data_IF_643296782659
#
_entry.id   IF_643296782659
#
_cell.length_a   1.000
_cell.length_b   1.000
_cell.length_c   1.000
_cell.angle_alpha   90.00
_cell.angle_beta   90.00
_cell.angle_gamma   90.00
#
_symmetry.space_group_name_H-M   'P 1'
#
loop_
_entity.id
_entity.type
_entity.pdbx_description
1 polymer ?
#
# COMPACT_ATOMS: atom_id res chain seq x y z
N UNK A 1 7.25 -20.57 -4.04
CA UNK A 1 7.83 -19.96 -2.29
C UNK A 1 6.67 -18.95 -2.37
N UNK A 2 5.75 -18.57 -1.63
CA UNK A 2 4.87 -17.04 -1.44
C UNK A 2 5.85 -16.53 -0.38
N UNK A 3 5.94 -15.61 -1.10
CA UNK A 3 6.48 -14.58 -0.72
C UNK A 3 5.81 -13.93 0.81
N UNK A 4 5.86 -14.04 1.65
CA UNK A 4 4.72 -13.57 2.19
C UNK A 4 5.02 -12.17 3.46
N UNK A 5 5.03 -11.04 2.16
CA UNK A 5 6.12 -10.11 2.77
C UNK A 5 5.03 -9.32 4.17
N UNK A 6 5.90 -8.99 5.64
CA UNK A 6 4.98 -8.49 6.94
C UNK A 6 4.80 -6.96 6.77
N UNK A 7 4.09 -6.70 7.70
CA UNK A 7 4.38 -5.23 7.57
C UNK A 7 5.48 -5.09 8.16
N UNK A 8 6.14 -5.61 9.04
CA UNK A 8 7.31 -5.41 9.65
C UNK A 8 8.70 -4.96 8.47
N UNK A 9 8.57 -6.11 6.99
CA UNK A 9 9.37 -5.64 6.19
C UNK A 9 9.45 -4.93 5.12
N UNK A 10 7.63 -4.17 4.84
CA UNK A 10 7.38 -3.08 4.32
C UNK A 10 8.06 -1.91 5.32
N UNK A 11 7.54 -2.00 6.49
CA UNK A 11 8.30 -0.61 7.22
C UNK A 11 9.90 -0.18 7.45
N UNK A 12 10.57 -1.65 7.16
CA UNK A 12 12.48 -2.13 6.81
C UNK A 12 12.60 -1.35 5.73
N UNK A 13 11.54 -1.39 4.50
CA UNK A 13 12.05 -0.92 3.54
C UNK A 13 11.88 0.83 3.48
N UNK A 14 10.61 1.22 3.86
CA UNK A 14 10.10 2.39 3.95
C UNK A 14 10.96 3.30 4.53
N UNK A 15 11.40 2.50 5.67
CA UNK A 15 12.55 3.52 6.65
C UNK A 15 14.17 3.64 5.92
N UNK A 16 13.88 2.49 4.60
CA UNK A 16 15.44 2.75 3.88
C UNK A 16 15.14 3.50 2.87
N UNK A 17 13.96 3.44 2.10
CA UNK A 17 13.48 4.63 0.58
C UNK A 17 12.96 5.64 1.48
N UNK A 18 12.31 6.01 2.38
CA UNK A 18 11.38 7.27 2.29
C UNK A 18 10.17 7.74 1.49
N UNK A 19 10.12 6.67 0.52
CA UNK A 19 8.75 6.65 -0.34
C UNK A 19 7.24 5.43 -0.52
N UNK A 20 7.01 5.58 1.02
CA UNK A 20 5.74 4.16 1.09
C UNK A 20 5.26 4.33 -0.20
N UNK A 21 4.41 5.27 -0.71
CA UNK A 21 3.71 5.48 -1.79
C UNK A 21 3.90 4.77 -2.73
N UNK A 22 5.49 5.09 -3.19
CA UNK A 22 5.57 4.44 -4.87
C UNK A 22 5.91 3.29 -4.29
N UNK A 23 6.33 2.15 -3.20
CA UNK A 23 6.87 0.86 -3.00
C UNK A 23 4.75 0.22 -2.65
N UNK A 24 3.85 0.46 -2.41
CA UNK A 24 2.64 0.66 -2.57
C UNK A 24 1.87 0.49 -4.03
N UNK A 25 2.27 1.53 -4.42
CA UNK A 25 1.59 1.07 -5.96
C UNK A 25 2.44 0.14 -6.79
N UNK A 26 3.65 0.09 -6.38
CA UNK A 26 4.45 -0.82 -7.26
C UNK A 26 3.76 -2.68 -6.61
N UNK A 27 3.34 -2.35 -5.72
CA UNK A 27 2.87 -4.16 -4.88
C UNK A 27 1.42 -3.77 -5.72
N UNK A 28 0.89 -2.60 -6.07
CA UNK A 28 -0.79 -2.62 -6.07
C UNK A 28 -0.59 -2.98 -7.65
N UNK A 29 0.24 -2.38 -8.40
CA UNK A 29 0.53 -2.93 -10.05
C UNK A 29 0.79 -4.29 -10.17
N UNK A 30 1.68 -5.17 -9.12
CA UNK A 30 2.49 -6.33 -9.07
C UNK A 30 1.10 -7.45 -9.01
N UNK A 31 0.12 -6.88 -8.73
CA UNK A 31 -0.92 -7.31 -7.96
C UNK A 31 -2.13 -7.17 -9.60
N UNK A 32 -2.24 -6.52 -9.78
CA UNK A 32 -3.37 -6.18 -11.60
C UNK A 32 -4.14 -5.42 -10.98
N UNK A 33 -4.10 -5.01 -9.84
CA UNK A 33 -5.52 -4.33 -9.07
C UNK A 33 -5.20 -2.71 -9.44
N UNK A 34 -6.70 -2.33 -10.21
CA UNK A 34 -6.64 -0.72 -10.30
C UNK A 34 -6.64 0.07 -8.88
N UNK A 35 -6.82 1.41 -9.24
CA UNK A 35 -6.68 2.33 -8.07
C UNK A 35 -8.26 2.34 -7.21
N UNK A 36 -9.43 2.65 -8.03
CA UNK A 36 -10.71 1.75 -8.14
C UNK A 36 -11.36 0.45 -7.31
N UNK A 37 -10.38 -0.44 -7.62
CA UNK A 37 -10.60 -1.39 -6.55
C UNK A 37 -10.03 -1.36 -5.42
N UNK A 38 -8.69 -1.42 -5.81
CA UNK A 38 -7.77 -0.68 -4.39
C UNK A 38 -8.95 -0.09 -3.08
N UNK A 39 -9.28 0.90 -4.10
CA UNK A 39 -10.59 1.80 -3.17
C UNK A 39 -12.01 1.43 -2.43
N UNK A 40 -11.86 0.47 -3.28
CA UNK A 40 -13.27 0.00 -3.22
C UNK A 40 -12.93 -1.15 -1.88
N UNK A 41 -11.84 -1.92 -1.69
CA UNK A 41 -11.74 -2.60 -0.69
C UNK A 41 -11.03 -1.96 0.71
N UNK A 42 -10.67 -0.88 0.41
CA UNK A 42 -10.19 -0.14 1.95
C UNK A 42 -11.51 1.07 1.96
N UNK A 43 -12.38 1.57 1.28
CA UNK A 43 -12.96 2.48 1.66
C UNK A 43 -12.52 3.99 1.56
N UNK A 44 -11.26 4.19 0.98
CA UNK A 44 -10.12 4.96 0.88
C UNK A 44 -10.53 5.72 -0.31
N UNK A 45 -10.86 6.96 -0.33
CA UNK A 45 -10.66 7.60 -2.00
C UNK A 45 -9.94 7.63 -2.82
N UNK A 46 -10.16 7.19 -4.18
CA UNK A 46 -9.06 7.35 -5.33
C UNK A 46 -8.21 8.20 -5.52
N UNK A 47 -8.68 9.72 -5.08
CA UNK A 47 -7.64 10.76 -4.98
C UNK A 47 -6.86 10.92 -3.98
N UNK A 48 -7.33 10.37 -2.49
CA UNK A 48 -6.42 9.79 -1.64
C UNK A 48 -5.04 9.01 -1.82
N UNK A 49 -5.72 7.79 -2.81
CA UNK A 49 -4.72 6.26 -2.35
C UNK A 49 -3.89 7.37 -3.65
N UNK A 50 -4.09 8.41 -4.89
CA UNK A 50 -3.48 9.15 -6.04
C UNK A 50 -2.18 9.74 -5.28
N UNK A 51 -2.61 10.30 -4.36
CA UNK A 51 -1.94 11.62 -3.63
C UNK A 51 -0.88 10.55 -2.24
N UNK A 52 -1.28 9.69 -1.86
CA UNK A 52 -0.32 8.99 -1.43
C UNK A 52 0.93 8.06 -2.25
N UNK A 53 0.21 7.02 -3.16
CA UNK A 53 0.77 6.34 -4.12
C UNK A 53 1.89 7.56 -4.95
N UNK A 54 1.08 8.84 -5.46
CA UNK A 54 2.19 9.57 -5.69
C UNK A 54 3.05 10.56 -5.32
N UNK A 55 3.90 9.73 -3.41
CA UNK A 55 4.32 11.00 -2.51
C UNK A 55 4.02 11.71 -2.84
N UNK A 56 2.72 12.65 -2.23
CA UNK A 56 2.52 13.80 -1.79
C UNK A 56 3.14 13.64 -0.35
N UNK A 57 4.00 14.81 -0.69
CA UNK A 57 5.44 14.69 0.48
C UNK A 57 5.14 15.58 1.57
N UNK A 58 4.16 15.06 2.30
CA UNK A 58 4.05 15.56 3.84
C UNK A 58 3.21 14.42 4.25
N UNK A 59 3.29 13.11 4.18
CA UNK A 59 2.86 11.58 4.57
C UNK A 59 3.35 11.21 5.76
N UNK A 60 3.80 12.07 6.79
CA UNK A 60 4.60 11.32 8.09
C UNK A 60 4.10 10.02 8.73
N UNK A 61 4.90 8.72 8.77
CA UNK A 61 4.55 7.34 8.88
C UNK A 61 3.89 7.34 10.22
N UNK A 62 4.18 8.05 11.50
CA UNK A 62 3.87 8.47 12.30
C UNK A 62 1.83 8.94 12.42
N UNK A 63 1.98 9.37 11.44
CA UNK A 63 0.52 10.34 11.03
C UNK A 63 -0.81 9.16 10.30
N UNK A 64 0.20 8.75 9.74
CA UNK A 64 -0.14 8.06 8.01
C UNK A 64 -0.46 6.64 8.60
N UNK A 65 0.10 5.72 9.68
CA UNK A 65 0.73 4.30 10.09
C UNK A 65 -0.67 3.71 9.67
N UNK A 66 -1.89 3.84 10.22
CA UNK A 66 -2.99 3.36 10.05
C UNK A 66 -3.52 3.05 8.65
N UNK A 67 -3.15 4.07 7.74
CA UNK A 67 -4.13 4.32 6.27
C UNK A 67 -2.87 3.38 5.61
N UNK A 68 -1.61 3.61 5.90
CA UNK A 68 -0.78 3.18 5.26
C UNK A 68 -0.98 1.32 5.50
N UNK A 69 -1.32 1.16 6.76
CA UNK A 69 -1.27 -0.33 6.86
C UNK A 69 -2.34 -0.84 6.48
N UNK A 70 -3.73 -0.10 6.66
CA UNK A 70 -4.69 -0.74 5.71
C UNK A 70 -4.14 -0.99 4.45
N UNK A 71 -3.97 -0.22 3.71
CA UNK A 71 -3.51 -0.49 1.92
C UNK A 71 -2.69 -1.71 2.04
N UNK A 72 -1.73 -1.98 2.71
CA UNK A 72 -0.64 -2.67 2.64
C UNK A 72 -1.57 -4.21 2.97
N UNK A 73 -2.13 -3.65 4.04
CA UNK A 73 -2.75 -5.62 4.14
C UNK A 73 -4.23 -5.70 3.13
N UNK A 74 -4.65 -4.71 2.51
CA UNK A 74 -5.00 -5.26 1.55
C UNK A 74 -4.58 -5.63 -0.07
N UNK A 75 -3.56 -5.07 -0.26
CA UNK A 75 -2.88 -5.78 -1.00
C UNK A 75 -2.05 -7.05 -1.08
N UNK A 76 -1.78 -7.44 0.26
CA UNK A 76 -1.00 -8.57 0.57
C UNK A 76 -2.18 -10.12 0.56
N UNK A 77 -3.44 -9.37 1.10
CA UNK A 77 -4.58 -10.41 1.02
C UNK A 77 -4.09 -11.47 -0.20
N UNK A 78 -4.02 -12.27 -0.38
CA UNK A 78 -4.00 -13.33 -1.55
C UNK A 78 -5.56 -13.31 -2.03
N UNK A 79 -6.34 -13.27 -2.39
CA UNK A 79 -7.55 -14.04 -2.82
C UNK A 79 -7.05 -15.98 -3.42
N UNK A 80 -7.42 -16.64 -2.38
CA UNK A 80 -7.10 -17.86 -2.92
C UNK A 80 -8.25 -17.76 -4.01
N UNK A 81 -8.32 -18.09 -5.23
CA UNK A 81 -8.31 -18.31 -6.39
C UNK A 81 -8.91 -20.01 -6.48
N UNK A 82 -9.91 -20.10 -5.94
CA UNK A 82 -10.76 -21.61 -5.72
C UNK A 82 -9.97 -22.56 -7.36
#
# INVERSE_FOLDING_TARGET
MVFKATWEDFIKVYRKSGQPGLMLRTLRYSKGMTIEELSARTGISEFELIAIEGGASDHRLSEDEAILKKIFETLIVVEEKD
#
